data_IF_663216353882
#
_entry.id   IF_663216353882
#
_cell.length_a   1.000
_cell.length_b   1.000
_cell.length_c   1.000
_cell.angle_alpha   90.00
_cell.angle_beta   90.00
_cell.angle_gamma   90.00
#
_symmetry.space_group_name_H-M   'P 1'
#
loop_
_entity.id
_entity.type
_entity.pdbx_description
1 polymer ?
#
# COMPACT_ATOMS: atom_id res chain seq x y z
N UNK A 1 4.79 20.77 7.71
CA UNK A 1 4.23 19.40 7.17
C UNK A 1 5.26 18.18 8.28
N UNK A 2 4.24 17.61 9.21
CA UNK A 2 4.52 16.46 10.01
C UNK A 2 4.99 15.30 9.22
N UNK A 3 5.18 14.16 10.18
CA UNK A 3 5.92 12.64 9.15
C UNK A 3 4.31 12.15 9.23
N UNK A 4 3.80 11.10 8.40
CA UNK A 4 2.52 11.03 8.31
C UNK A 4 1.43 11.98 8.38
N UNK A 5 1.00 13.23 8.19
CA UNK A 5 0.45 14.05 8.04
C UNK A 5 -0.75 13.87 7.20
N UNK A 6 -0.20 13.06 6.09
CA UNK A 6 -1.30 13.26 5.02
C UNK A 6 -1.54 10.86 4.56
N UNK A 7 -3.14 11.22 5.14
CA UNK A 7 -3.18 9.47 5.19
C UNK A 7 -3.50 9.76 3.85
N UNK A 8 -3.47 8.11 3.46
CA UNK A 8 -3.29 7.61 1.97
C UNK A 8 -3.77 6.30 2.06
N UNK A 9 -5.68 6.51 0.90
CA UNK A 9 -6.05 5.66 0.65
C UNK A 9 -5.40 4.69 -0.91
N UNK A 10 -5.17 3.71 -0.48
CA UNK A 10 -4.77 3.10 -2.17
C UNK A 10 -5.54 2.14 -2.23
N UNK A 11 -6.59 2.63 -3.80
CA UNK A 11 -7.79 1.64 -3.95
C UNK A 11 -7.16 1.18 -5.57
N UNK A 12 -7.01 -0.06 -5.86
CA UNK A 12 -6.54 -0.73 -7.27
C UNK A 12 -4.86 -0.65 -7.12
N UNK A 13 -4.38 -1.30 -6.01
CA UNK A 13 -2.97 -0.95 -5.75
C UNK A 13 -1.99 -2.00 -6.62
N UNK A 14 -2.22 -2.13 -7.60
CA UNK A 14 -1.45 -3.30 -8.09
C UNK A 14 -0.57 -3.84 -7.58
N UNK A 15 1.16 -3.77 -7.72
CA UNK A 15 1.99 -4.39 -7.38
C UNK A 15 2.59 -3.24 -6.47
N UNK A 16 1.31 -1.55 -5.98
CA UNK A 16 1.98 -0.80 -5.43
C UNK A 16 3.45 0.07 -5.87
N UNK A 17 2.81 0.35 -7.11
CA UNK A 17 4.54 1.15 -7.49
C UNK A 17 3.89 2.32 -7.17
N UNK A 18 2.61 3.42 -7.15
CA UNK A 18 2.00 4.44 -7.12
C UNK A 18 2.55 4.83 -5.11
N UNK A 19 1.69 3.77 -4.68
CA UNK A 19 1.84 4.02 -3.11
C UNK A 19 3.61 4.07 -2.82
N UNK A 20 4.71 3.35 -3.52
CA UNK A 20 5.83 3.30 -2.93
C UNK A 20 6.34 5.17 -3.68
N UNK A 21 5.89 5.17 -4.74
CA UNK A 21 6.48 6.78 -5.31
C UNK A 21 6.10 7.55 -4.30
N UNK A 22 5.01 8.06 -3.58
CA UNK A 22 4.10 8.81 -2.72
C UNK A 22 5.35 8.62 -1.48
N UNK A 23 4.76 7.59 -1.06
CA UNK A 23 5.84 7.10 -0.04
C UNK A 23 7.06 7.62 0.58
N UNK A 24 7.73 7.85 -0.47
CA UNK A 24 9.06 8.40 -1.08
C UNK A 24 9.87 9.74 -0.85
N UNK A 25 8.57 10.49 -1.03
CA UNK A 25 8.48 11.93 -1.20
C UNK A 25 9.07 12.23 0.11
N UNK A 26 9.90 12.79 -0.41
CA UNK A 26 10.23 13.91 1.24
C UNK A 26 10.01 15.12 1.11
N UNK A 27 9.75 16.55 2.15
CA UNK A 27 10.17 17.73 2.07
C UNK A 27 11.85 18.15 2.25
N UNK A 28 12.12 19.20 1.56
CA UNK A 28 13.27 20.09 1.98
C UNK A 28 13.92 19.65 3.03
N UNK A 29 13.25 19.48 4.03
CA UNK A 29 13.32 18.83 5.87
C UNK A 29 13.73 17.54 6.27
N UNK A 30 13.64 16.37 4.82
CA UNK A 30 13.98 15.40 5.01
C UNK A 30 12.49 14.39 5.55
N UNK A 31 11.29 14.93 5.76
CA UNK A 31 10.12 14.64 6.12
C UNK A 31 9.06 13.82 5.21
N UNK A 32 8.73 12.54 5.87
CA UNK A 32 7.91 12.18 4.95
C UNK A 32 6.59 12.09 5.16
N UNK A 33 5.84 13.15 4.88
CA UNK A 33 4.70 13.61 4.53
C UNK A 33 3.28 12.24 4.87
N UNK A 34 3.22 11.80 3.91
CA UNK A 34 2.46 10.59 3.47
C UNK A 34 2.61 9.41 3.92
N UNK A 35 1.50 8.54 4.96
CA UNK A 35 1.14 7.59 5.13
C UNK A 35 0.22 7.12 5.12
N UNK A 36 0.65 5.14 4.11
CA UNK A 36 -0.18 4.43 3.94
C UNK A 36 -1.36 3.82 4.85
N UNK A 37 -2.60 3.99 5.10
CA UNK A 37 -3.21 3.40 6.06
C UNK A 37 -3.59 2.27 5.46
N UNK A 38 -4.29 2.52 4.01
CA UNK A 38 -4.48 0.94 3.40
C UNK A 38 -4.29 0.76 1.91
N UNK A 39 -4.02 -0.39 1.44
CA UNK A 39 -4.28 -0.43 -0.13
C UNK A 39 -4.84 -1.59 -0.27
N UNK A 40 -5.47 -1.74 -1.66
CA UNK A 40 -7.04 -2.86 -1.79
C UNK A 40 -6.02 -3.04 -3.54
N UNK A 41 -5.66 -4.38 -3.43
CA UNK A 41 -5.52 -5.48 -4.88
C UNK A 41 -6.25 -6.46 -4.54
N UNK A 42 -6.97 -6.80 -6.34
CA UNK A 42 -7.39 -8.34 -5.31
C UNK A 42 -6.57 -9.35 -6.84
N UNK A 43 -6.04 -9.13 -7.17
CA UNK A 43 -5.04 -9.94 -7.88
C UNK A 43 -3.90 -10.87 -7.20
N UNK A 44 -4.10 -12.27 -6.61
CA UNK A 44 -2.78 -12.63 -5.77
C UNK A 44 -1.31 -12.39 -5.48
N UNK A 45 -0.83 -12.15 -6.62
CA UNK A 45 0.59 -11.90 -7.40
C UNK A 45 0.76 -10.66 -7.13
N UNK A 46 0.06 -9.64 -7.41
CA UNK A 46 0.24 -8.17 -7.41
C UNK A 46 0.11 -7.74 -6.04
N UNK A 47 -0.91 -8.74 -5.07
CA UNK A 47 -0.86 -8.41 -3.72
C UNK A 47 0.24 -8.83 -3.00
N UNK A 48 0.38 -10.36 -3.01
CA UNK A 48 1.80 -10.24 -3.00
C UNK A 48 2.87 -9.68 -2.52
N UNK A 49 3.38 -8.86 -4.03
CA UNK A 49 4.34 -7.88 -4.04
C UNK A 49 3.90 -6.81 -3.39
N UNK A 50 2.93 -6.34 -3.57
CA UNK A 50 2.31 -5.14 -2.73
C UNK A 50 2.42 -5.45 -1.21
N UNK A 51 2.25 -6.24 -0.43
CA UNK A 51 2.53 -6.27 0.92
C UNK A 51 4.35 -6.88 1.74
N UNK A 52 4.77 -6.88 0.10
CA UNK A 52 6.36 -7.40 0.22
C UNK A 52 7.05 -6.30 0.44
N UNK A 53 6.29 -4.94 -0.41
CA UNK A 53 6.89 -3.40 -0.86
C UNK A 53 6.49 -3.12 0.60
N UNK A 54 5.37 -2.64 0.85
CA UNK A 54 4.89 -2.66 2.49
C UNK A 54 5.82 -2.91 3.83
N UNK A 55 5.37 -4.46 3.42
CA UNK A 55 7.17 -4.74 4.74
C UNK A 55 8.15 -4.13 4.39
N UNK A 56 9.02 -3.76 2.98
CA UNK A 56 10.02 -3.17 2.91
C UNK A 56 9.98 -1.97 3.62
N UNK A 57 9.53 -1.13 3.23
CA UNK A 57 8.90 0.52 3.41
C UNK A 57 9.30 0.72 5.22
N UNK A 58 8.46 -0.75 5.80
CA UNK A 58 8.82 -0.37 7.33
C UNK A 58 9.60 -0.91 8.04
N UNK A 59 11.02 -1.47 6.98
CA UNK A 59 12.38 -1.93 7.77
C UNK A 59 13.17 -1.32 6.83
N UNK A 60 13.37 -0.32 6.17
CA UNK A 60 13.73 0.31 5.11
C UNK A 60 14.95 0.81 5.97
N UNK A 61 14.98 1.89 7.32
CA UNK A 61 15.62 2.87 7.92
C UNK A 61 16.18 1.59 8.92
N UNK A 62 16.29 0.23 8.64
CA UNK A 62 16.55 -0.41 9.96
C UNK A 62 18.10 -1.26 9.12
N UNK A 63 19.29 -1.18 9.23
CA UNK A 63 20.28 -1.48 7.93
C UNK A 63 20.14 -3.24 7.90
N UNK A 64 20.07 -3.46 9.32
CA UNK A 64 20.38 -5.15 9.21
C UNK A 64 18.68 -5.79 8.53
N UNK A 65 18.02 -5.28 8.91
CA UNK A 65 17.04 -5.87 8.23
C UNK A 65 16.47 -5.94 6.66
N UNK A 66 17.06 -3.99 6.28
CA UNK A 66 17.10 -4.06 4.51
C UNK A 66 18.04 -4.53 4.48
N UNK A 67 19.44 -5.11 4.54
CA UNK A 67 20.34 -6.40 4.42
C UNK A 67 19.77 -7.91 3.98
N UNK A 68 18.67 -8.49 5.21
CA UNK A 68 18.23 -9.54 5.07
C UNK A 68 16.99 -9.68 4.03
N UNK A 69 16.33 -8.62 3.74
CA UNK A 69 15.27 -8.50 2.76
C UNK A 69 16.12 -8.69 1.46
N UNK A 70 17.50 -7.67 1.53
CA UNK A 70 18.39 -8.60 -0.08
C UNK A 70 18.87 -9.71 0.19
N UNK A 71 19.08 -10.37 1.08
CA UNK A 71 19.23 -11.78 0.91
C UNK A 71 17.83 -12.55 0.62
N UNK A 72 16.91 -12.17 1.05
CA UNK A 72 15.48 -12.72 0.53
C UNK A 72 15.61 -12.61 -1.35
N UNK A 73 15.73 -10.96 -2.10
CA UNK A 73 15.82 -10.39 -3.16
C UNK A 73 16.86 -11.49 -3.78
N UNK A 74 17.86 -12.36 -3.44
CA UNK A 74 19.04 -12.85 -3.83
C UNK A 74 18.75 -14.38 -3.79
N UNK A 75 17.74 -15.04 -3.38
CA UNK A 75 17.20 -16.39 -2.87
C UNK A 75 17.61 -16.84 -2.32
N UNK A 76 18.62 -16.50 -1.18
CA UNK A 76 19.02 -17.02 0.12
C UNK A 76 18.33 -17.10 1.35
N UNK A 77 16.95 -16.10 1.61
CA UNK A 77 16.22 -16.65 2.34
C UNK A 77 14.73 -16.25 1.71
N UNK A 78 14.02 -16.68 2.32
CA UNK A 78 12.29 -17.35 1.51
C UNK A 78 11.26 -16.45 2.43
N UNK A 79 10.54 -16.35 1.92
CA UNK A 79 9.83 -14.82 2.63
C UNK A 79 9.00 -14.92 3.80
N UNK A 80 8.86 -16.11 3.68
CA UNK A 80 8.09 -16.31 5.16
C UNK A 80 9.23 -16.17 6.42
N UNK A 81 10.40 -17.40 6.02
CA UNK A 81 11.45 -16.42 6.77
C UNK A 81 11.49 -15.04 7.11
N UNK A 82 11.48 -14.46 6.45
CA UNK A 82 11.79 -13.52 6.27
C UNK A 82 10.50 -12.31 7.41
N UNK A 83 9.21 -12.73 6.79
CA UNK A 83 8.54 -11.74 7.60
C UNK A 83 8.46 -12.68 9.28
N UNK A 84 9.03 -13.67 9.31
CA UNK A 84 8.97 -14.26 10.80
C UNK A 84 9.90 -13.65 11.50
N UNK A 85 11.17 -12.82 10.83
CA UNK A 85 12.62 -11.94 11.51
C UNK A 85 11.56 -10.67 12.35
N UNK A 86 10.67 -10.06 11.82
CA UNK A 86 10.49 -8.93 11.76
C UNK A 86 8.63 -8.89 12.04
N UNK A 87 8.33 -9.45 12.79
CA UNK A 87 6.45 -10.19 13.09
C UNK A 87 5.71 -8.59 12.74
N UNK A 88 6.29 -7.56 14.16
CA UNK A 88 5.71 -6.14 13.80
C UNK A 88 5.26 -5.61 12.35
N UNK A 89 6.67 -5.62 12.19
CA UNK A 89 6.65 -5.09 10.81
C UNK A 89 5.66 -5.77 9.71
N UNK A 90 5.76 -7.10 9.91
CA UNK A 90 4.81 -8.05 8.88
C UNK A 90 3.93 -7.71 8.98
N UNK A 91 3.25 -7.51 10.58
CA UNK A 91 1.74 -7.51 10.90
C UNK A 91 1.27 -6.45 10.33
N UNK A 92 2.13 -4.94 10.39
CA UNK A 92 1.53 -3.46 10.32
C UNK A 92 1.83 -3.75 8.81
N UNK A 93 2.18 -4.61 7.67
CA UNK A 93 2.35 -4.63 6.15
C UNK A 93 0.92 -5.13 5.97
N UNK A 94 0.82 -6.46 6.33
CA UNK A 94 -0.47 -7.28 6.63
C UNK A 94 -2.15 -6.20 6.81
N UNK A 95 -1.95 -5.24 7.80
CA UNK A 95 -2.36 -5.05 7.99
C UNK A 95 -2.97 -3.86 7.15
N UNK A 96 -2.16 -2.78 6.60
CA UNK A 96 -1.73 -2.42 5.05
C UNK A 96 -2.68 -2.52 4.46
N UNK A 97 -2.65 -3.88 3.85
CA UNK A 97 -2.68 -4.67 2.80
C UNK A 97 -3.70 -5.35 2.84
N UNK A 98 -4.63 -5.89 3.97
CA UNK A 98 -6.33 -6.74 4.24
C UNK A 98 -5.68 -7.90 4.36
N UNK A 99 -4.61 -8.15 4.51
CA UNK A 99 -3.80 -9.57 4.67
C UNK A 99 -3.60 -10.27 3.61
N UNK A 100 -5.14 -10.64 2.88
CA UNK A 100 -5.28 -11.07 1.84
C UNK A 100 -6.02 -10.63 0.52
N UNK A 101 -5.85 -11.07 -1.03
CA UNK A 101 -6.11 -10.09 -1.74
C UNK A 101 -7.79 -9.96 -1.90
N UNK A 102 -8.19 -8.58 -2.05
CA UNK A 102 -9.68 -7.95 -2.34
C UNK A 102 -9.94 -7.24 -3.09
N UNK A 103 -11.20 -7.53 -3.39
CA UNK A 103 -11.50 -6.66 -4.41
C UNK A 103 -13.37 -5.65 -4.23
N UNK A 104 -12.41 -4.28 -4.67
CA UNK A 104 -13.74 -3.54 -4.76
C UNK A 104 -15.13 -4.12 -5.33
N UNK A 105 -16.22 -3.70 -5.11
CA UNK A 105 -17.46 -4.93 -5.12
C UNK A 105 -17.89 -5.52 -4.73
N UNK A 106 -16.69 -7.09 -4.33
CA UNK A 106 -17.35 -8.04 -3.32
C UNK A 106 -16.75 -7.69 -1.71
N UNK A 107 -15.87 -6.87 -1.62
CA UNK A 107 -15.47 -7.32 -0.29
C UNK A 107 -15.77 -5.57 0.30
N UNK A 108 -16.91 -4.71 -0.73
CA UNK A 108 -17.02 -3.47 -0.02
C UNK A 108 -16.98 -3.19 1.47
N UNK A 109 -17.73 -4.15 2.39
CA UNK A 109 -18.34 -3.85 3.83
C UNK A 109 -16.82 -3.67 4.46
N UNK A 110 -16.17 -4.65 4.41
CA UNK A 110 -14.78 -4.77 5.16
C UNK A 110 -14.27 -3.38 4.52
N UNK A 111 -13.62 -3.26 3.57
CA UNK A 111 -12.83 -2.02 3.19
C UNK A 111 -13.37 -0.76 3.18
N UNK A 112 -14.67 -0.19 3.30
CA UNK A 112 -15.33 0.63 4.11
C UNK A 112 -15.18 0.44 5.37
N UNK A 113 -15.64 -0.16 6.34
CA UNK A 113 -15.26 -0.02 7.55
C UNK A 113 -13.78 0.12 7.97
N UNK A 114 -12.80 -0.28 7.24
CA UNK A 114 -11.28 -0.35 7.33
C UNK A 114 -10.82 1.42 6.98
N UNK A 115 -12.00 1.98 6.08
CA UNK A 115 -11.93 3.06 5.88
C UNK A 115 -12.26 4.18 6.82
N UNK A 116 -13.27 3.75 7.10
CA UNK A 116 -14.00 5.18 7.87
C UNK A 116 -13.31 4.66 9.21
N UNK A 117 -12.36 3.39 10.18
CA UNK A 117 -11.47 3.62 10.92
C UNK A 117 -10.49 4.61 11.17
N UNK A 118 -9.71 4.30 10.03
CA UNK A 118 -8.85 5.40 9.25
C UNK A 118 -9.17 7.08 9.38
N UNK A 119 -10.36 7.09 8.74
CA UNK A 119 -10.49 8.25 8.61
C UNK A 119 -11.02 8.75 9.88
N UNK A 120 -11.67 8.47 10.39
CA UNK A 120 -12.13 8.57 12.06
C UNK A 120 -10.60 8.84 12.71
N UNK A 121 -9.62 8.53 12.65
CA UNK A 121 -8.77 8.24 13.56
C UNK A 121 -7.91 9.27 13.27
N UNK A 122 -7.98 9.71 11.93
CA UNK A 122 -6.90 10.66 11.20
C UNK A 122 -7.26 12.46 11.25
N UNK A 123 -7.15 12.83 12.01
CA UNK A 123 -6.95 14.59 12.18
C UNK A 123 -6.40 15.46 10.96
N UNK A 124 -5.54 14.91 10.00
CA UNK A 124 -4.76 15.67 8.71
C UNK A 124 -5.61 15.45 7.62
N UNK A 125 -5.02 15.92 6.44
CA UNK A 125 -5.21 15.80 5.20
C UNK A 125 -5.78 14.18 4.47
N UNK A 126 -6.38 14.17 3.71
CA UNK A 126 -7.18 12.23 3.28
C UNK A 126 -6.76 12.38 1.97
N UNK A 127 -6.48 11.68 1.46
CA UNK A 127 -6.17 11.47 -0.21
C UNK A 127 -6.18 10.11 -0.45
N UNK A 128 -7.51 10.00 -1.49
CA UNK A 128 -7.21 8.73 -1.92
C UNK A 128 -6.28 8.67 -3.64
N UNK A 129 -5.93 7.72 -3.73
CA UNK A 129 -4.94 7.23 -4.60
C UNK A 129 -5.61 5.75 -5.48
N UNK A 130 -4.77 5.77 -6.65
CA UNK A 130 -5.50 4.50 -7.44
C UNK A 130 -7.06 5.12 -8.18
N UNK A 131 -7.23 4.55 -8.55
CA UNK A 131 -8.41 3.89 -9.65
C UNK A 131 -8.61 2.56 -10.20
N UNK A 132 -10.26 2.34 -10.71
CA UNK A 132 -10.00 1.43 -11.67
C UNK A 132 -9.57 1.65 -12.86
N UNK A 133 -8.85 0.77 -14.01
CA UNK A 133 -8.06 1.20 -14.85
C UNK A 133 -8.89 1.88 -15.89
N UNK A 134 -8.03 3.11 -16.10
CA UNK A 134 -8.55 4.13 -16.98
C UNK A 134 -10.32 4.23 -18.03
N UNK A 135 -10.88 5.10 -17.39
CA UNK A 135 -12.16 5.46 -17.23
C UNK A 135 -12.51 6.08 -19.00
N UNK A 136 -10.93 6.07 -19.69
CA UNK A 136 -10.70 6.40 -20.74
C UNK A 136 -10.75 5.25 -21.91
N UNK A 137 -10.51 3.83 -21.06
CA UNK A 137 -10.23 2.38 -21.49
C UNK A 137 -11.59 1.51 -21.70
N UNK A 138 -12.05 1.94 -20.27
CA UNK A 138 -13.46 1.09 -19.95
C UNK A 138 -13.90 1.32 -21.37
N UNK A 139 -15.33 0.28 -21.08
CA UNK A 139 -16.39 0.22 -21.82
C UNK A 139 -17.54 1.56 -22.18
N UNK A 140 -17.39 1.65 -20.68
CA UNK A 140 -18.50 2.65 -20.07
C UNK A 140 -17.68 4.08 -19.97
N UNK A 141 -16.70 4.50 -20.42
CA UNK A 141 -16.41 5.73 -20.20
C UNK A 141 -15.81 5.96 -22.18
N UNK A 142 -15.82 5.05 -22.85
CA UNK A 142 -16.07 5.26 -24.07
C UNK A 142 -17.33 5.42 -24.70
N UNK A 143 -18.33 4.87 -24.08
CA UNK A 143 -19.86 5.54 -24.54
C UNK A 143 -19.83 7.35 -24.05
N UNK A 144 -19.25 7.51 -22.99
CA UNK A 144 -19.43 9.03 -22.86
C UNK A 144 -18.82 9.95 -23.46
N UNK A 145 -17.71 9.08 -24.18
CA UNK A 145 -16.61 9.98 -24.89
C UNK A 145 -17.13 10.45 -26.43
N UNK A 146 -18.08 9.48 -27.16
CA UNK A 146 -18.52 9.82 -28.07
C UNK A 146 -19.69 10.67 -28.57
N UNK A 147 -19.64 11.39 -27.86
CA UNK A 147 -20.56 12.67 -27.76
C UNK A 147 -19.88 13.66 -28.84
#
# INVERSE_FOLDING_TARGET
>A
MEAGEILVIDLFAGPGGLGEGISSCTTENGIKPFDIGVSVEKEPSAHKTLTTRAFFRKIADNPVAKNDYYEYVRGRLTRDELFSMYEEQSQAALNETLHQPRALGEDNKLIHERIQELVVGHQGPKIVIGGPPCQAYSLAGRSRNAG
#
